data_IF_210272588855
#
_entry.id   IF_210272588855
#
_cell.length_a   1.000
_cell.length_b   1.000
_cell.length_c   1.000
_cell.angle_alpha   90.00
_cell.angle_beta   90.00
_cell.angle_gamma   90.00
#
_symmetry.space_group_name_H-M   'P 1'
#
loop_
_entity.id
_entity.type
_entity.pdbx_description
1 polymer ?
#
# COMPACT_ATOMS: atom_id res chain seq x y z
N UNK A 1 -8.84 -1.96 -0.69
CA UNK A 1 -7.95 -0.79 -0.68
C UNK A 1 -7.36 -0.74 1.15
N UNK A 2 -7.79 -0.45 1.77
CA UNK A 2 -7.83 -0.16 3.61
C UNK A 2 -7.55 -1.76 3.93
N UNK A 3 -8.51 -2.48 3.88
CA UNK A 3 -8.65 -3.98 4.44
C UNK A 3 -7.34 -4.82 4.34
N UNK A 4 -6.50 -4.41 2.69
CA UNK A 4 -5.94 -5.29 2.56
C UNK A 4 -4.48 -4.88 3.16
N UNK A 5 -4.20 -3.58 3.18
CA UNK A 5 -3.10 -3.25 3.93
C UNK A 5 -2.87 -3.46 5.39
N UNK A 6 -4.49 -3.14 5.95
CA UNK A 6 -4.14 -3.44 7.74
C UNK A 6 -3.73 -4.61 8.04
N UNK A 7 -3.21 -5.86 7.53
CA UNK A 7 -2.93 -7.28 8.17
C UNK A 7 -1.30 -6.88 7.82
N UNK A 8 -1.04 -6.03 7.36
CA UNK A 8 0.88 -5.80 6.64
C UNK A 8 1.26 -5.28 7.89
N UNK A 9 2.02 -5.82 8.89
CA UNK A 9 2.72 -5.22 10.20
C UNK A 9 3.98 -4.51 9.41
N UNK A 10 4.28 -2.91 9.72
CA UNK A 10 4.89 -1.85 9.01
C UNK A 10 4.57 -0.94 8.21
N UNK A 11 2.71 -1.13 8.08
CA UNK A 11 2.27 -0.05 7.57
C UNK A 11 2.14 0.97 8.46
N UNK A 12 2.52 1.95 8.50
CA UNK A 12 2.40 3.52 9.60
C UNK A 12 1.34 4.47 9.03
N UNK A 13 0.96 4.73 7.45
CA UNK A 13 -0.37 5.19 7.21
C UNK A 13 -0.70 5.17 5.51
N UNK A 14 -1.94 5.57 5.40
CA UNK A 14 -2.24 5.37 4.12
C UNK A 14 -3.03 6.64 3.78
N UNK A 15 -2.66 7.30 2.53
CA UNK A 15 -2.60 8.62 2.21
C UNK A 15 -3.76 8.47 1.08
N UNK A 16 -5.01 8.58 0.58
CA UNK A 16 -5.81 8.32 -0.25
C UNK A 16 -6.41 9.84 -0.95
N UNK A 17 -5.77 9.94 -2.35
CA UNK A 17 -5.89 11.23 -2.79
C UNK A 17 -7.18 11.55 -3.39
N UNK A 18 -8.53 12.25 -2.89
CA UNK A 18 -9.93 12.29 -3.17
C UNK A 18 -9.89 12.63 -4.75
N UNK A 19 -10.23 12.05 -5.68
CA UNK A 19 -10.93 12.42 -6.97
C UNK A 19 -9.68 11.91 -7.93
N UNK A 20 -8.41 11.19 -7.43
CA UNK A 20 -7.85 10.41 -8.37
C UNK A 20 -7.47 9.09 -8.00
N UNK A 21 -7.19 8.05 -8.79
CA UNK A 21 -7.57 6.42 -8.08
C UNK A 21 -5.45 6.70 -8.05
N UNK A 22 -5.34 7.22 -6.89
CA UNK A 22 -3.57 7.81 -6.63
C UNK A 22 -3.99 7.33 -5.12
N UNK A 23 -2.86 6.59 -3.95
CA UNK A 23 -3.02 6.54 -3.03
C UNK A 23 -1.31 6.51 -2.62
N UNK A 24 -0.81 6.93 -1.62
CA UNK A 24 0.27 6.68 -1.01
C UNK A 24 0.55 5.88 0.16
N UNK A 25 1.54 5.23 0.37
CA UNK A 25 1.57 3.98 1.49
C UNK A 25 3.18 5.06 2.28
N UNK A 26 2.75 5.11 3.44
CA UNK A 26 4.17 4.99 4.39
C UNK A 26 4.09 3.64 5.21
N UNK A 27 5.32 3.12 5.09
CA UNK A 27 6.07 2.03 5.60
C UNK A 27 7.45 1.91 6.29
N UNK A 28 7.36 0.86 7.27
CA UNK A 28 8.43 0.97 7.71
C UNK A 28 9.28 -0.13 6.75
N UNK A 29 10.46 0.67 6.45
CA UNK A 29 11.09 -0.38 5.29
C UNK A 29 11.99 -1.35 5.93
N UNK A 30 12.54 -1.51 6.90
CA UNK A 30 12.94 -2.68 7.92
C UNK A 30 11.83 -3.53 8.50
N UNK A 31 10.52 -3.48 8.02
CA UNK A 31 9.48 -4.56 8.73
C UNK A 31 8.79 -5.30 7.74
N UNK A 32 8.96 -4.27 5.92
CA UNK A 32 7.85 -4.82 5.16
C UNK A 32 8.45 -4.03 4.27
N UNK A 33 8.61 -4.87 2.84
CA UNK A 33 9.65 -4.60 1.92
C UNK A 33 8.28 -3.93 0.33
N UNK A 34 8.59 -3.17 -0.25
CA UNK A 34 7.36 -2.52 -1.18
C UNK A 34 6.52 -3.11 -2.13
N UNK A 35 7.77 -4.36 -2.34
CA UNK A 35 7.47 -5.38 -3.26
C UNK A 35 6.11 -6.49 -2.75
N UNK A 36 6.06 -6.81 -1.11
CA UNK A 36 5.28 -7.42 -0.25
C UNK A 36 3.49 -6.15 -0.26
N UNK A 37 3.74 -5.13 -0.22
CA UNK A 37 2.91 -4.22 -0.20
C UNK A 37 1.98 -4.24 -1.83
N UNK A 38 2.92 -4.44 -3.07
CA UNK A 38 2.20 -4.24 -3.85
C UNK A 38 1.57 -5.94 -4.10
N UNK A 39 1.88 -6.79 -3.97
CA UNK A 39 1.21 -7.65 -3.98
C UNK A 39 -0.33 -7.87 -2.85
N UNK A 40 0.14 -7.51 -1.87
CA UNK A 40 -1.38 -7.16 -0.95
C UNK A 40 -2.25 -6.08 -1.62
N UNK A 41 -2.20 -5.41 -2.28
CA UNK A 41 -2.90 -4.65 -3.21
C UNK A 41 -3.81 -4.97 -4.59
N UNK A 42 -2.71 -5.89 -5.62
CA UNK A 42 -2.76 -6.67 -6.36
C UNK A 42 -3.92 -7.55 -6.36
N UNK A 43 -3.47 -7.84 -5.08
CA UNK A 43 -4.64 -9.70 -4.68
C UNK A 43 -5.94 -9.01 -4.32
N UNK A 44 -5.67 -7.84 -4.14
CA UNK A 44 -7.34 -7.23 -3.78
C UNK A 44 -8.10 -6.02 -5.27
N UNK A 45 -7.21 -6.34 -6.38
CA UNK A 45 -8.21 -6.17 -8.03
C UNK A 45 -7.84 -4.43 -7.80
N UNK A 46 -6.76 -4.30 -6.95
CA UNK A 46 -6.70 -2.99 -7.45
C UNK A 46 -5.02 -2.81 -8.03
N UNK A 47 -4.50 -2.31 -9.19
CA UNK A 47 -3.66 -2.06 -9.80
C UNK A 47 -2.67 -0.65 -8.93
N UNK A 48 -1.46 -1.20 -8.67
CA UNK A 48 -0.44 -0.34 -7.90
C UNK A 48 0.79 -0.05 -8.63
N UNK A 49 1.02 1.16 -8.79
CA UNK A 49 2.43 2.33 -8.99
C UNK A 49 3.10 2.68 -8.09
N UNK A 50 4.02 1.59 -7.65
CA UNK A 50 4.76 1.95 -6.74
C UNK A 50 5.80 2.71 -7.32
N UNK A 51 6.17 4.26 -6.57
CA UNK A 51 6.73 4.95 -6.97
C UNK A 51 8.37 4.75 -5.66
N UNK A 52 9.56 5.11 -6.20
CA UNK A 52 10.49 4.61 -5.31
C UNK A 52 10.61 5.91 -4.21
#
# INVERSE_FOLDING_TARGET
MRGALEPLAGIKQIQIKAGVKEFSVVYDAAKIQPAAIAKAVEGSGEGVDLQP
#
